data_IF_968758904228
#
_entry.id   IF_968758904228
#
_cell.length_a   1.000
_cell.length_b   1.000
_cell.length_c   1.000
_cell.angle_alpha   90.00
_cell.angle_beta   90.00
_cell.angle_gamma   90.00
#
_symmetry.space_group_name_H-M   'P 1'
#
loop_
_entity.id
_entity.type
_entity.pdbx_description
1 polymer ?
#
# COMPACT_ATOMS: atom_id res chain seq x y z
N UNK A 1 13.99 -8.31 -6.64
CA UNK A 1 12.92 -7.19 -5.77
C UNK A 1 12.96 -6.85 -4.80
N UNK A 2 13.34 -5.43 -4.25
CA UNK A 2 13.25 -5.56 -2.37
C UNK A 2 11.74 -6.16 -2.15
N UNK A 3 11.04 -6.10 -2.23
CA UNK A 3 9.78 -6.92 -1.79
C UNK A 3 9.87 -8.26 -1.62
N UNK A 4 10.02 -8.93 -2.27
CA UNK A 4 10.65 -10.47 -2.35
C UNK A 4 11.19 -10.81 -1.40
N UNK A 5 12.84 -10.07 -1.46
CA UNK A 5 13.44 -10.52 -1.14
C UNK A 5 13.67 -9.84 0.59
N UNK A 6 12.83 -8.83 1.07
CA UNK A 6 12.04 -8.73 2.45
C UNK A 6 11.42 -9.76 3.02
N UNK A 7 10.66 -10.44 2.35
CA UNK A 7 9.62 -11.67 2.65
C UNK A 7 10.38 -12.96 3.22
N UNK A 8 11.73 -12.96 2.15
CA UNK A 8 12.44 -14.25 2.52
C UNK A 8 13.75 -13.83 3.50
N UNK A 9 14.36 -12.55 3.88
CA UNK A 9 14.97 -12.54 4.75
C UNK A 9 14.13 -12.30 6.34
N UNK A 10 12.53 -12.22 6.39
CA UNK A 10 11.81 -12.41 7.62
C UNK A 10 11.76 -13.81 7.63
N UNK A 11 11.31 -14.59 6.80
CA UNK A 11 11.02 -16.04 6.48
C UNK A 11 12.33 -16.74 7.30
N UNK A 12 13.81 -16.74 6.63
CA UNK A 12 14.79 -17.19 7.32
C UNK A 12 15.39 -16.59 8.93
N UNK A 13 14.83 -15.13 9.29
CA UNK A 13 15.21 -14.83 10.70
C UNK A 13 13.78 -15.77 11.91
N UNK A 14 12.41 -15.58 11.13
CA UNK A 14 11.84 -16.09 11.79
C UNK A 14 12.16 -18.52 12.15
N UNK A 15 12.95 -18.33 11.51
CA UNK A 15 13.34 -20.04 11.45
C UNK A 15 14.41 -19.97 12.77
N UNK A 16 15.11 -19.03 13.19
CA UNK A 16 16.13 -18.90 14.55
C UNK A 16 15.55 -18.31 15.38
N UNK A 17 13.94 -18.38 15.76
CA UNK A 17 13.19 -17.53 16.57
C UNK A 17 13.41 -16.06 16.49
N UNK A 18 13.64 -15.42 15.59
CA UNK A 18 13.98 -13.67 15.64
C UNK A 18 12.13 -13.64 14.87
N UNK A 19 11.34 -13.26 15.79
CA UNK A 19 9.87 -12.82 15.00
C UNK A 19 8.85 -12.56 16.61
N UNK A 20 8.02 -11.86 16.12
CA UNK A 20 7.06 -11.35 17.02
C UNK A 20 6.15 -12.55 17.22
N UNK A 21 5.83 -12.99 18.35
CA UNK A 21 5.05 -14.10 18.63
C UNK A 21 3.65 -14.04 18.30
N UNK A 22 2.53 -13.23 17.95
CA UNK A 22 1.19 -12.82 17.53
C UNK A 22 1.11 -11.56 16.14
N UNK A 23 0.39 -11.33 16.07
CA UNK A 23 -0.04 -10.24 15.16
C UNK A 23 -0.15 -9.39 15.38
N UNK A 24 -1.05 -9.11 16.97
CA UNK A 24 -0.94 -7.83 17.63
C UNK A 24 0.31 -6.48 17.58
N UNK A 25 1.62 -7.42 17.67
CA UNK A 25 3.07 -7.22 17.72
C UNK A 25 3.22 -6.35 16.73
N UNK A 26 2.76 -7.13 15.57
CA UNK A 26 3.23 -6.54 14.01
C UNK A 26 2.09 -5.53 13.50
N UNK A 27 1.31 -5.34 14.12
CA UNK A 27 0.41 -4.47 14.14
C UNK A 27 0.52 -2.86 14.59
N UNK A 28 1.21 -3.39 15.91
CA UNK A 28 1.72 -2.34 16.51
C UNK A 28 3.08 -1.90 16.52
N UNK A 29 3.99 -2.32 15.48
CA UNK A 29 5.26 -2.24 14.70
C UNK A 29 4.90 -1.31 13.94
N UNK A 30 3.62 -1.67 12.93
CA UNK A 30 3.18 -0.26 11.75
C UNK A 30 2.69 0.31 12.34
N UNK A 31 1.77 0.92 13.01
CA UNK A 31 1.67 2.16 13.77
C UNK A 31 2.30 3.23 14.18
N UNK A 32 3.97 2.26 15.39
CA UNK A 32 5.19 3.19 15.74
C UNK A 32 5.89 3.55 14.25
N UNK A 33 5.90 2.61 12.84
CA UNK A 33 6.80 3.04 12.14
C UNK A 33 5.65 4.37 11.28
N UNK A 34 4.35 4.18 11.37
CA UNK A 34 3.91 5.44 10.88
C UNK A 34 3.91 6.78 11.78
N UNK A 35 3.84 6.69 12.78
CA UNK A 35 4.04 7.84 13.92
C UNK A 35 5.96 8.68 13.21
N UNK A 36 6.48 7.77 13.23
CA UNK A 36 8.24 8.14 12.55
C UNK A 36 8.27 8.22 11.42
N UNK A 37 7.50 8.02 10.72
CA UNK A 37 7.73 8.86 9.53
C UNK A 37 6.43 10.14 9.30
N UNK A 38 5.66 10.53 10.17
CA UNK A 38 4.77 11.85 9.87
C UNK A 38 6.05 12.73 11.04
N UNK A 39 6.84 11.88 12.16
CA UNK A 39 7.92 12.70 12.55
C UNK A 39 8.84 13.35 11.59
N UNK A 40 9.39 12.07 10.68
CA UNK A 40 10.31 12.27 10.31
C UNK A 40 10.17 13.50 9.00
N UNK A 41 8.56 13.66 8.41
CA UNK A 41 8.27 14.56 7.57
C UNK A 41 8.42 16.07 8.35
N UNK A 42 7.86 16.20 9.25
CA UNK A 42 7.79 17.19 10.49
C UNK A 42 8.94 18.24 10.78
N UNK A 43 10.10 17.27 10.62
CA UNK A 43 11.80 17.51 10.47
C UNK A 43 12.45 17.67 9.08
N UNK A 44 11.63 17.66 8.15
CA UNK A 44 11.93 17.85 6.87
C UNK A 44 13.06 17.43 6.10
N UNK A 45 13.47 16.25 6.55
CA UNK A 45 14.48 15.16 6.48
C UNK A 45 14.30 14.12 5.65
N UNK A 46 14.78 14.76 3.95
CA UNK A 46 14.70 13.28 2.95
C UNK A 46 15.21 12.39 3.26
N UNK A 47 16.11 11.94 4.25
CA UNK A 47 17.21 10.96 4.23
C UNK A 47 16.51 9.84 5.36
N UNK A 48 15.66 10.58 6.29
CA UNK A 48 14.55 10.33 7.49
C UNK A 48 13.44 9.75 6.55
N UNK A 49 12.66 10.12 6.13
CA UNK A 49 11.84 10.27 5.39
C UNK A 49 11.58 8.51 4.51
N UNK A 50 12.87 8.56 4.01
CA UNK A 50 13.15 7.50 3.14
C UNK A 50 13.28 6.31 3.98
N UNK A 51 13.96 6.37 4.62
CA UNK A 51 14.12 5.50 6.18
C UNK A 51 13.12 5.08 6.38
N UNK A 52 12.34 6.03 7.14
CA UNK A 52 11.23 5.22 7.82
C UNK A 52 10.16 4.66 6.76
N UNK A 53 10.03 5.43 6.02
CA UNK A 53 8.85 4.73 5.06
C UNK A 53 9.53 3.51 4.20
N UNK A 54 10.61 2.81 4.07
CA UNK A 54 11.36 1.67 4.21
C UNK A 54 10.83 0.97 5.27
N UNK A 55 11.07 1.45 6.43
CA UNK A 55 10.20 0.52 7.46
C UNK A 55 9.33 0.22 7.71
N UNK A 56 8.11 0.76 7.41
CA UNK A 56 6.93 0.88 7.19
C UNK A 56 6.86 0.23 6.26
N UNK A 57 7.28 -0.15 4.49
CA UNK A 57 6.59 -0.94 3.99
C UNK A 57 7.13 -2.64 4.71
N UNK A 58 8.62 -2.41 5.01
CA UNK A 58 9.17 -3.99 5.65
C UNK A 58 7.69 -4.27 6.86
N UNK A 59 7.81 -3.48 7.56
CA UNK A 59 6.52 -3.99 8.14
C UNK A 59 5.16 -4.75 7.84
N UNK A 60 5.01 -3.60 6.77
CA UNK A 60 4.07 -4.80 5.72
C UNK A 60 4.04 -5.89 5.31
N UNK A 61 4.71 -5.94 4.70
CA UNK A 61 5.35 -7.43 4.25
C UNK A 61 5.14 -7.99 5.13
N UNK A 62 5.85 -8.00 6.38
CA UNK A 62 5.75 -8.53 7.70
C UNK A 62 4.49 -9.16 7.99
N UNK A 63 3.60 -8.14 8.12
CA UNK A 63 2.37 -8.41 8.73
C UNK A 63 1.22 -9.00 7.44
N UNK A 64 2.02 -9.25 6.23
CA UNK A 64 1.75 -10.44 5.14
C UNK A 64 1.81 -11.82 5.62
N UNK A 65 2.97 -11.47 5.97
CA UNK A 65 3.19 -13.13 5.86
C UNK A 65 2.78 -13.69 7.41
N UNK A 66 2.67 -12.91 8.47
CA UNK A 66 1.61 -13.59 9.81
C UNK A 66 0.63 -13.64 9.31
N UNK A 67 -0.33 -12.81 8.41
CA UNK A 67 -1.62 -13.31 7.68
C UNK A 67 -1.87 -14.21 6.89
N UNK A 68 -0.43 -14.92 6.18
CA UNK A 68 -0.37 -16.13 5.20
C UNK A 68 -0.89 -15.12 3.61
N UNK A 69 -0.53 -14.23 3.82
CA UNK A 69 -0.82 -13.29 2.30
C UNK A 69 0.38 -13.08 1.51
N UNK A 70 0.67 -13.73 0.27
CA UNK A 70 1.22 -12.88 -0.42
C UNK A 70 1.30 -11.79 -0.99
N UNK A 71 2.08 -10.65 -0.32
CA UNK A 71 1.87 -9.87 -0.80
C UNK A 71 2.33 -9.26 -2.32
N UNK A 72 2.87 -9.80 -2.34
CA UNK A 72 3.20 -9.59 -4.19
C UNK A 72 1.60 -9.91 -5.15
N UNK A 73 1.71 -10.85 -4.69
CA UNK A 73 0.01 -11.29 -5.35
C UNK A 73 -1.48 -10.84 -5.09
N UNK A 74 -1.25 -10.22 -3.63
CA UNK A 74 -2.48 -9.35 -2.95
C UNK A 74 -2.21 -8.13 -4.38
N UNK A 75 -0.93 -7.44 -3.92
CA UNK A 75 -0.64 -5.75 -4.71
C UNK A 75 -1.25 -6.14 -6.51
N UNK A 76 -0.71 -7.09 -7.17
CA UNK A 76 -1.30 -7.34 -8.41
C UNK A 76 -2.55 -7.26 -8.41
N UNK A 77 -3.06 -7.75 -7.31
CA UNK A 77 -4.88 -8.01 -7.67
C UNK A 77 -5.39 -6.27 -7.41
N UNK A 78 -4.72 -5.71 -6.58
CA UNK A 78 -5.49 -4.45 -6.13
C UNK A 78 -4.86 -3.48 -7.62
N UNK A 79 -3.70 -3.65 -8.30
CA UNK A 79 -3.20 -2.96 -9.51
C UNK A 79 -4.76 -3.42 -10.73
N UNK A 80 -4.62 -4.37 -10.63
CA UNK A 80 -5.39 -4.64 -12.11
C UNK A 80 -7.20 -4.07 -11.40
N UNK A 81 -7.67 -4.38 -10.15
CA UNK A 81 -9.06 -3.74 -9.45
C UNK A 81 -8.72 -2.28 -9.77
N UNK A 82 -7.57 -1.06 -9.67
CA UNK A 82 -7.29 0.18 -9.80
C UNK A 82 -7.49 0.17 -11.47
N UNK A 83 -6.53 -0.27 -12.12
CA UNK A 83 -6.90 -0.18 -13.58
C UNK A 83 -8.29 -0.25 -14.24
N UNK A 84 -8.93 -1.24 -14.04
CA UNK A 84 -10.08 -1.88 -14.34
C UNK A 84 -10.97 -0.69 -13.92
N UNK A 85 -11.18 0.07 -12.89
CA UNK A 85 -12.33 1.24 -11.83
C UNK A 85 -11.50 2.88 -12.83
N UNK A 86 -9.88 2.29 -13.04
CA UNK A 86 -9.89 3.98 -13.32
C UNK A 86 -10.43 4.19 -14.65
N UNK A 87 -10.14 2.75 -15.79
CA UNK A 87 -10.67 2.93 -16.95
C UNK A 87 -12.35 3.32 -17.13
N UNK A 88 -12.90 2.49 -16.16
CA UNK A 88 -14.25 2.88 -16.00
C UNK A 88 -14.80 4.70 -16.05
N UNK A 89 -13.85 5.13 -15.06
CA UNK A 89 -14.09 6.92 -15.10
C UNK A 89 -13.66 7.35 -16.23
N UNK A 90 -12.58 6.77 -16.94
CA UNK A 90 -12.09 7.32 -17.98
C UNK A 90 -13.17 7.35 -19.35
N UNK A 91 -13.79 6.15 -19.48
CA UNK A 91 -14.52 6.41 -20.34
C UNK A 91 -15.67 6.84 -20.48
N UNK A 92 -16.26 6.78 -19.17
CA UNK A 92 -17.43 7.32 -18.74
C UNK A 92 -17.44 9.07 -18.83
N UNK A 93 -16.45 9.68 -18.87
CA UNK A 93 -16.09 11.21 -18.88
C UNK A 93 -16.04 11.15 -20.28
N UNK A 94 -15.22 10.30 -21.34
CA UNK A 94 -15.44 10.15 -22.78
C UNK A 94 -16.40 10.21 -23.24
N UNK A 95 -17.26 9.02 -22.88
CA UNK A 95 -18.77 9.27 -23.44
C UNK A 95 -19.79 10.51 -23.24
N UNK A 96 -19.59 11.45 -22.13
CA UNK A 96 -20.17 12.34 -22.08
C UNK A 96 -19.49 13.27 -22.52
N UNK A 97 -18.65 13.39 -23.46
CA UNK A 97 -17.88 14.46 -24.64
C UNK A 97 -16.86 15.18 -23.42
N UNK A 98 -16.82 14.83 -22.10
CA UNK A 98 -16.04 15.54 -21.09
C UNK A 98 -14.14 15.27 -21.26
N UNK A 99 -13.31 15.59 -21.11
CA UNK A 99 -11.97 15.52 -21.01
C UNK A 99 -11.59 14.81 -19.42
N UNK A 100 -10.55 14.30 -19.19
CA UNK A 100 -10.15 13.80 -18.14
C UNK A 100 -9.23 14.93 -17.18
N UNK A 101 -8.48 15.80 -17.92
CA UNK A 101 -7.33 16.95 -17.88
C UNK A 101 -8.85 17.71 -16.56
N UNK A 102 -10.50 18.28 -17.31
CA UNK A 102 -10.88 19.30 -16.99
C UNK A 102 -11.77 18.69 -16.42
N UNK A 103 -11.62 17.38 -15.56
CA UNK A 103 -12.65 16.76 -14.74
C UNK A 103 -12.02 16.65 -13.12
N UNK A 104 -12.99 17.86 -12.43
CA UNK A 104 -12.47 17.84 -10.74
C UNK A 104 -12.31 16.72 -10.48
N UNK A 105 -11.68 16.25 -9.40
CA UNK A 105 -11.38 15.04 -8.25
C UNK A 105 -12.93 14.63 -7.65
N UNK A 106 -13.77 15.53 -7.42
CA UNK A 106 -15.03 15.21 -6.96
C UNK A 106 -16.11 14.30 -7.79
N UNK A 107 -16.03 14.69 -8.95
CA UNK A 107 -16.79 14.12 -10.21
C UNK A 107 -15.93 12.33 -10.38
N UNK A 108 -14.43 12.44 -10.78
CA UNK A 108 -13.87 11.27 -11.04
C UNK A 108 -14.30 10.40 -9.33
N UNK A 109 -13.88 10.89 -7.95
CA UNK A 109 -14.77 10.02 -7.26
C UNK A 109 -16.12 9.66 -7.19
N UNK A 110 -16.99 10.41 -8.03
CA UNK A 110 -18.13 9.92 -8.04
C UNK A 110 -18.27 8.48 -8.77
N UNK A 111 -17.66 8.81 -9.66
CA UNK A 111 -17.59 7.75 -11.11
C UNK A 111 -16.80 6.66 -10.24
N UNK A 112 -16.12 6.68 -9.56
CA UNK A 112 -15.23 5.77 -9.05
C UNK A 112 -16.19 4.68 -8.32
N UNK A 113 -17.02 5.70 -6.67
CA UNK A 113 -17.60 5.09 -6.30
C UNK A 113 -18.65 3.88 -7.10
N UNK A 114 -19.09 4.70 -8.31
CA UNK A 114 -19.97 3.77 -9.26
C UNK A 114 -19.30 1.54 -9.51
N UNK A 115 -17.98 2.66 -10.19
CA UNK A 115 -16.76 1.36 -10.56
C UNK A 115 -16.91 0.00 -9.48
N UNK A 116 -16.98 0.71 -8.44
CA UNK A 116 -16.72 -0.22 -6.64
C UNK A 116 -17.97 -1.11 -6.75
N UNK A 117 -19.30 -0.38 -7.17
CA UNK A 117 -20.57 -0.85 -6.70
C UNK A 117 -20.85 -1.71 -8.25
N UNK A 118 -20.76 -2.19 -8.98
CA UNK A 118 -20.58 -2.93 -9.99
C UNK A 118 -20.21 -4.11 -10.40
#
# INVERSE_FOLDING_TARGET
PALVRSLKLQKRAARVGFDWPNILQVLEKIEEETKELVEAKELESQEKINEEFGDLVFSIVNLGRHLGVDSEEALKQTNRKFINRFKFVEDTIRSQGGKIENTTLEEMETLWQKAKNS
#
